data_IF_447572670366
#
_entry.id   IF_447572670366
#
_cell.length_a   1.000
_cell.length_b   1.000
_cell.length_c   1.000
_cell.angle_alpha   90.00
_cell.angle_beta   90.00
_cell.angle_gamma   90.00
#
_symmetry.space_group_name_H-M   'P 1'
#
loop_
_entity.id
_entity.type
_entity.pdbx_description
1 polymer ?
#
# COMPACT_ATOMS: atom_id res chain seq x y z
N UNK A 1 -0.42 34.43 46.70
CA UNK A 1 0.48 35.29 47.96
C UNK A 1 0.36 36.60 48.32
N UNK A 2 0.56 37.83 47.53
CA UNK A 2 0.19 39.32 47.85
C UNK A 2 -1.01 39.39 48.07
N UNK A 3 -1.73 38.68 47.77
CA UNK A 3 -3.66 38.96 48.07
C UNK A 3 -3.85 38.57 49.14
N UNK A 4 -3.14 37.92 50.28
CA UNK A 4 -3.67 37.21 51.47
C UNK A 4 -2.64 38.32 52.27
N UNK A 5 -1.93 38.69 52.18
CA UNK A 5 -0.81 39.77 52.75
C UNK A 5 -1.77 40.68 52.79
N UNK A 6 -2.27 41.54 51.86
CA UNK A 6 -3.30 42.30 51.90
C UNK A 6 -4.42 42.59 52.42
N UNK A 7 -5.17 40.91 52.30
CA UNK A 7 -6.52 40.92 52.90
C UNK A 7 -6.24 40.94 54.80
N UNK A 8 -4.80 40.57 55.00
CA UNK A 8 -4.73 40.03 56.86
C UNK A 8 -4.38 41.57 57.12
N UNK A 9 -3.59 42.03 56.35
CA UNK A 9 -3.17 43.95 56.59
C UNK A 9 -4.71 44.49 57.02
N UNK A 10 -5.92 44.30 55.42
CA UNK A 10 -6.70 45.12 55.98
C UNK A 10 -7.49 44.64 57.30
N UNK A 11 -7.86 43.40 57.63
CA UNK A 11 -8.40 42.93 58.73
C UNK A 11 -7.74 43.47 59.86
N UNK A 12 -6.31 43.94 59.71
CA UNK A 12 -6.00 44.11 61.26
C UNK A 12 -6.30 45.59 61.21
N UNK A 13 -6.08 46.28 59.98
CA UNK A 13 -6.67 48.03 60.28
C UNK A 13 -7.98 48.28 60.50
N UNK A 14 -8.68 47.19 59.75
CA UNK A 14 -10.37 47.54 60.55
C UNK A 14 -10.34 47.25 61.93
N UNK A 15 -9.86 46.26 62.41
CA UNK A 15 -10.29 46.00 63.86
C UNK A 15 -9.25 46.42 64.32
N UNK A 16 -8.41 47.39 64.36
CA UNK A 16 -7.38 48.66 65.12
C UNK A 16 -8.33 49.80 65.09
N UNK A 17 -8.96 50.06 64.30
CA UNK A 17 -9.89 51.08 64.09
C UNK A 17 -11.46 50.90 64.85
N UNK A 18 -11.84 49.58 65.09
CA UNK A 18 -13.07 49.31 65.26
C UNK A 18 -13.42 50.17 67.01
N UNK A 19 -12.45 49.89 67.62
CA UNK A 19 -12.82 50.51 69.14
C UNK A 19 -13.03 51.93 69.53
N UNK A 20 -12.23 52.74 68.36
CA UNK A 20 -12.39 53.95 67.74
C UNK A 20 -13.53 54.67 67.77
N UNK A 21 -14.67 54.12 66.66
CA UNK A 21 -15.96 54.20 66.20
C UNK A 21 -17.14 54.07 66.95
N UNK A 22 -16.92 53.71 68.14
CA UNK A 22 -17.81 53.16 69.30
C UNK A 22 -18.42 54.04 69.78
N UNK A 23 -17.82 55.35 70.26
CA UNK A 23 -18.28 56.42 71.32
C UNK A 23 -18.59 57.34 70.36
N UNK A 24 -19.74 57.51 69.34
CA UNK A 24 -20.25 58.54 68.77
C UNK A 24 -21.55 58.19 68.29
N UNK A 25 -22.95 59.04 68.74
CA UNK A 25 -23.91 58.33 68.66
C UNK A 25 -24.76 59.18 67.24
N UNK A 26 -24.21 58.31 66.34
CA UNK A 26 -24.87 58.33 64.48
C UNK A 26 -26.40 57.53 65.57
N UNK A 27 -27.70 57.89 65.29
CA UNK A 27 -28.63 57.45 65.05
C UNK A 27 -28.74 57.67 63.77
N UNK A 28 -29.91 55.94 63.17
CA UNK A 28 -29.91 56.16 61.92
C UNK A 28 -31.43 54.93 61.96
N UNK A 29 -32.60 55.20 61.57
CA UNK A 29 -33.85 54.76 61.62
C UNK A 29 -34.44 54.51 59.72
N UNK A 30 -34.03 53.43 59.53
CA UNK A 30 -35.04 52.91 58.48
C UNK A 30 -36.40 52.47 58.33
N UNK A 31 -36.84 53.21 58.16
CA UNK A 31 -38.59 52.92 58.19
C UNK A 31 -38.68 52.08 56.60
N UNK A 32 -39.06 51.05 56.18
CA UNK A 32 -39.85 50.46 55.23
C UNK A 32 -40.95 49.43 55.90
N UNK A 33 -42.25 50.13 55.21
CA UNK A 33 -43.19 49.80 55.52
C UNK A 33 -43.93 49.51 56.68
N UNK A 34 -43.91 48.10 57.17
CA UNK A 34 -44.34 47.98 59.03
C UNK A 34 -43.23 47.88 59.35
N UNK A 35 -41.52 47.74 59.02
CA UNK A 35 -40.90 47.54 59.75
C UNK A 35 -39.80 48.53 60.18
N UNK A 36 -39.28 49.11 61.02
CA UNK A 36 -38.94 49.69 61.34
C UNK A 36 -37.15 49.27 61.78
N UNK A 37 -35.85 49.34 60.66
CA UNK A 37 -34.99 48.72 61.60
C UNK A 37 -33.92 50.29 62.57
N UNK A 38 -33.90 49.90 63.40
CA UNK A 38 -33.13 50.81 64.06
C UNK A 38 -31.49 50.59 64.26
N UNK A 39 -30.78 51.12 64.41
CA UNK A 39 -29.32 51.22 64.42
C UNK A 39 -28.16 52.64 64.21
N UNK A 40 -27.14 52.34 65.05
CA UNK A 40 -26.67 53.04 64.89
C UNK A 40 -25.95 53.26 63.14
N UNK A 41 -25.29 54.41 62.66
CA UNK A 41 -24.55 54.43 61.45
C UNK A 41 -23.14 53.84 61.42
N UNK A 42 -22.53 53.40 62.46
CA UNK A 42 -21.48 52.53 62.51
C UNK A 42 -21.94 50.90 62.36
N UNK A 43 -22.94 50.58 62.83
CA UNK A 43 -23.75 49.23 62.79
C UNK A 43 -24.28 49.67 61.50
N UNK A 44 -24.66 50.33 60.58
CA UNK A 44 -25.01 50.32 59.00
C UNK A 44 -23.52 50.20 58.02
N UNK A 45 -22.72 51.10 58.78
CA UNK A 45 -21.54 50.69 57.96
C UNK A 45 -20.99 49.41 57.91
N UNK A 46 -20.74 48.95 59.07
CA UNK A 46 -20.10 47.53 59.19
C UNK A 46 -20.84 46.38 58.31
N UNK A 47 -22.26 46.64 58.43
CA UNK A 47 -23.42 45.37 57.33
C UNK A 47 -23.02 45.19 56.13
N UNK A 48 -23.08 46.72 55.49
CA UNK A 48 -22.66 47.56 54.43
C UNK A 48 -21.36 46.54 53.87
N UNK A 49 -20.14 46.91 54.80
CA UNK A 49 -18.78 46.04 54.50
C UNK A 49 -18.66 44.79 54.58
N UNK A 50 -19.60 44.24 55.61
CA UNK A 50 -19.48 42.59 55.28
C UNK A 50 -20.28 42.56 54.44
N UNK A 51 -21.54 42.64 53.63
CA UNK A 51 -22.44 42.59 52.97
C UNK A 51 -21.46 42.49 51.33
N UNK A 52 -20.50 43.42 51.32
CA UNK A 52 -19.68 43.71 50.45
C UNK A 52 -18.39 42.18 50.16
N UNK A 53 -17.94 42.30 51.39
CA UNK A 53 -17.05 41.13 51.71
C UNK A 53 -18.25 39.84 50.84
N UNK A 54 -19.20 39.57 51.42
CA UNK A 54 -19.82 38.33 51.06
C UNK A 54 -19.71 38.02 49.67
N UNK A 55 -20.29 39.55 49.03
CA UNK A 55 -20.84 39.42 47.47
C UNK A 55 -19.28 39.18 46.41
N UNK A 56 -18.16 39.85 46.90
CA UNK A 56 -16.99 39.86 46.76
C UNK A 56 -16.02 38.23 46.67
N UNK A 57 -16.42 37.63 47.94
CA UNK A 57 -16.54 36.04 48.19
C UNK A 57 -17.16 35.42 46.51
N UNK A 58 -18.56 35.31 47.07
CA UNK A 58 -19.33 34.91 46.20
C UNK A 58 -19.09 35.44 44.94
N UNK A 59 -18.44 36.52 44.19
CA UNK A 59 -18.05 36.71 42.82
C UNK A 59 -17.00 36.08 42.66
N UNK A 60 -16.08 35.48 43.44
CA UNK A 60 -14.85 35.15 42.90
C UNK A 60 -14.66 33.34 43.33
N UNK A 61 -15.53 33.56 44.25
CA UNK A 61 -16.45 31.74 43.87
C UNK A 61 -16.18 31.07 42.22
N UNK A 62 -17.51 31.87 42.04
CA UNK A 62 -18.34 31.76 40.76
C UNK A 62 -17.47 31.84 39.73
N UNK A 63 -16.16 32.42 39.74
CA UNK A 63 -15.65 32.70 39.05
C UNK A 63 -14.57 31.57 38.77
N UNK A 64 -14.34 31.49 39.84
CA UNK A 64 -13.19 30.00 40.29
C UNK A 64 -13.55 28.85 39.59
N UNK A 65 -14.91 28.20 39.75
CA UNK A 65 -16.07 27.25 39.75
C UNK A 65 -16.02 27.33 37.76
N UNK A 66 -16.37 28.55 37.18
CA UNK A 66 -16.32 28.43 36.25
C UNK A 66 -14.66 28.54 35.38
N UNK A 67 -14.21 28.64 35.71
CA UNK A 67 -12.55 28.59 35.36
C UNK A 67 -11.98 27.21 35.07
N UNK A 68 -12.57 26.49 36.37
CA UNK A 68 -12.57 25.34 36.57
C UNK A 68 -12.88 24.29 35.11
N UNK A 69 -14.37 25.02 35.17
CA UNK A 69 -15.04 23.92 34.25
C UNK A 69 -14.72 24.62 32.97
N UNK A 70 -14.11 25.36 32.47
CA UNK A 70 -13.62 25.99 31.25
C UNK A 70 -12.72 25.43 31.09
N UNK A 71 -11.55 25.06 31.86
CA UNK A 71 -10.02 24.48 31.29
C UNK A 71 -9.93 22.81 31.61
N UNK A 72 -10.98 21.88 32.04
CA UNK A 72 -11.33 20.96 32.09
C UNK A 72 -12.15 20.00 30.65
N UNK A 73 -12.97 21.03 30.07
CA UNK A 73 -13.50 20.74 29.13
C UNK A 73 -12.62 21.29 27.70
N UNK A 74 -11.46 21.91 27.65
CA UNK A 74 -10.45 21.74 26.76
C UNK A 74 -9.57 20.70 26.79
N UNK A 75 -8.93 20.21 28.15
CA UNK A 75 -7.72 19.57 28.33
C UNK A 75 -8.13 17.75 27.96
N UNK A 76 -9.22 18.02 28.10
CA UNK A 76 -9.79 16.15 28.17
C UNK A 76 -10.30 16.09 26.32
N UNK A 77 -10.74 17.10 25.41
CA UNK A 77 -11.24 16.73 24.27
C UNK A 77 -10.11 16.87 23.15
N UNK A 78 -9.01 18.14 23.63
CA UNK A 78 -7.98 18.16 23.27
C UNK A 78 -7.00 17.16 22.97
N UNK A 79 -7.04 16.58 24.46
CA UNK A 79 -6.05 14.95 24.69
C UNK A 79 -6.55 13.70 23.66
N UNK A 80 -8.16 13.50 23.39
CA UNK A 80 -8.58 12.79 22.39
C UNK A 80 -8.30 13.18 20.93
N UNK A 81 -8.20 14.30 20.82
CA UNK A 81 -8.06 14.38 19.17
C UNK A 81 -6.69 14.25 19.44
N UNK A 82 -5.53 13.88 20.26
CA UNK A 82 -4.06 14.49 20.58
C UNK A 82 -3.81 12.48 20.04
N UNK A 83 -4.54 11.91 20.67
CA UNK A 83 -4.67 10.21 20.77
C UNK A 83 -4.83 9.59 19.33
N UNK A 84 -5.94 10.35 18.97
CA UNK A 84 -6.76 9.81 17.20
C UNK A 84 -5.52 10.06 16.73
N UNK A 85 -4.70 11.25 16.65
CA UNK A 85 -3.54 11.55 15.45
C UNK A 85 -2.43 11.13 16.04
N UNK A 86 -1.72 10.46 16.86
CA UNK A 86 -0.58 9.70 17.38
C UNK A 86 -1.15 8.46 17.08
N UNK A 87 -2.59 7.71 16.92
CA UNK A 87 -2.37 6.29 16.33
C UNK A 87 -2.14 6.20 15.02
N UNK A 88 -2.86 7.21 14.16
CA UNK A 88 -2.55 7.54 12.98
C UNK A 88 -1.09 7.59 12.31
N UNK A 89 -0.64 8.67 13.11
CA UNK A 89 0.82 8.74 12.69
C UNK A 89 1.87 7.85 13.09
N UNK A 90 1.58 7.25 14.03
CA UNK A 90 2.55 5.99 14.48
C UNK A 90 1.83 4.51 13.45
N UNK A 91 1.13 4.61 13.60
CA UNK A 91 0.34 3.08 12.09
C UNK A 91 1.03 3.53 10.79
N UNK A 92 0.86 5.28 10.39
CA UNK A 92 1.73 5.10 8.97
C UNK A 92 2.81 5.14 8.65
N UNK A 93 3.86 5.68 10.50
CA UNK A 93 5.80 5.38 10.16
C UNK A 93 5.73 3.65 10.37
N UNK A 94 4.72 3.00 10.84
CA UNK A 94 4.83 1.56 11.10
C UNK A 94 4.64 0.82 9.70
N UNK A 95 3.67 1.52 8.90
CA UNK A 95 3.63 1.09 7.63
C UNK A 95 4.25 1.05 6.54
N UNK A 96 5.20 2.09 7.02
CA UNK A 96 5.95 2.79 6.08
C UNK A 96 7.78 1.97 6.32
N UNK A 97 7.44 1.18 7.15
CA UNK A 97 8.85 0.63 7.58
C UNK A 97 8.23 -1.49 7.43
N UNK A 98 7.24 -1.44 6.99
CA UNK A 98 6.38 -2.59 6.28
C UNK A 98 5.83 -3.63 8.39
N UNK A 99 5.98 -2.69 8.84
CA UNK A 99 5.69 -3.64 10.25
C UNK A 99 4.04 -3.66 10.89
N UNK A 100 3.25 -4.12 10.26
CA UNK A 100 2.34 -4.70 10.06
C UNK A 100 1.49 -5.07 11.31
N UNK A 101 1.90 -6.00 12.17
CA UNK A 101 1.62 -5.98 13.34
C UNK A 101 1.42 -4.90 14.34
N UNK A 102 2.78 -3.89 14.28
CA UNK A 102 2.53 -2.57 15.14
C UNK A 102 1.47 -1.74 14.03
N UNK A 103 1.07 -1.79 12.91
CA UNK A 103 -0.23 -0.95 11.85
C UNK A 103 -1.58 -1.76 12.97
N UNK A 104 -1.47 -2.42 13.17
CA UNK A 104 -2.58 -3.71 13.30
C UNK A 104 -3.00 -2.90 14.86
N UNK A 105 -2.00 -3.17 16.35
CA UNK A 105 -2.11 -2.57 17.36
C UNK A 105 -2.35 -1.20 17.17
N UNK A 106 -1.84 -0.28 16.74
CA UNK A 106 -1.94 1.17 16.90
C UNK A 106 -3.14 1.72 16.10
N UNK A 107 -4.04 0.81 15.55
CA UNK A 107 -5.21 1.08 14.90
C UNK A 107 -6.62 0.12 15.32
N UNK A 108 -5.96 -0.95 15.97
CA UNK A 108 -7.33 -2.33 16.40
C UNK A 108 -7.76 -1.14 17.89
N UNK A 109 -9.11 -0.74 17.62
CA UNK A 109 -9.68 -0.54 19.12
C UNK A 109 -9.49 0.87 18.94
N UNK A 110 -8.44 1.50 18.44
CA UNK A 110 -8.27 3.07 18.86
C UNK A 110 -8.95 3.50 17.52
N UNK A 111 -10.05 4.58 17.76
CA UNK A 111 -10.40 5.84 16.86
C UNK A 111 -9.62 6.94 16.45
N UNK A 112 -9.90 6.78 15.06
CA UNK A 112 -9.17 7.88 14.42
C UNK A 112 -9.85 9.00 14.25
N UNK A 113 -9.40 10.35 13.90
CA UNK A 113 -10.21 11.19 13.15
C UNK A 113 -11.25 10.59 12.17
N UNK A 114 -12.19 11.69 11.70
CA UNK A 114 -13.28 11.08 10.72
C UNK A 114 -12.42 10.74 9.53
N UNK A 115 -12.40 12.13 9.22
CA UNK A 115 -11.41 12.12 7.93
C UNK A 115 -10.59 10.93 7.39
N UNK A 116 -9.77 10.12 8.69
CA UNK A 116 -9.03 9.42 8.27
C UNK A 116 -9.48 8.09 8.49
N UNK A 117 -10.93 7.55 8.63
CA UNK A 117 -11.52 6.31 9.03
C UNK A 117 -11.46 5.54 7.23
N UNK A 118 -11.15 6.17 6.34
CA UNK A 118 -10.78 4.97 5.19
C UNK A 118 -9.32 4.83 5.08
N UNK A 119 -8.93 5.50 5.40
CA UNK A 119 -7.58 5.47 5.61
C UNK A 119 -7.38 4.90 6.90
N UNK A 120 -7.70 4.74 7.83
CA UNK A 120 -7.33 3.47 8.98
C UNK A 120 -7.47 2.08 8.35
N UNK A 121 -8.99 1.92 7.81
CA UNK A 121 -9.40 0.90 7.01
C UNK A 121 -8.53 0.08 5.72
N UNK A 122 -7.94 1.06 4.91
CA UNK A 122 -6.96 1.02 3.95
C UNK A 122 -5.76 0.08 4.43
N UNK A 123 -4.99 0.59 5.75
CA UNK A 123 -3.88 0.32 6.67
C UNK A 123 -4.36 -1.02 7.43
N UNK A 124 -5.59 -1.35 7.76
CA UNK A 124 -5.96 -2.36 8.55
C UNK A 124 -6.03 -3.53 7.55
N UNK A 125 -6.20 -3.13 6.22
CA UNK A 125 -6.59 -4.43 4.98
C UNK A 125 -5.91 -4.64 4.96
N UNK A 126 -4.45 -3.33 4.72
CA UNK A 126 -3.04 -3.71 3.95
C UNK A 126 -2.39 -4.70 5.18
N UNK A 127 -2.61 -4.67 6.52
CA UNK A 127 -1.83 -4.85 7.46
C UNK A 127 -2.28 -6.97 7.29
N UNK A 128 -3.77 -6.97 6.72
CA UNK A 128 -4.45 -8.56 6.62
C UNK A 128 -3.92 -8.65 5.88
N UNK A 129 -3.44 -8.25 4.76
CA UNK A 129 -3.15 -8.74 2.99
C UNK A 129 -1.66 -9.44 3.57
N UNK A 130 -0.49 -8.74 4.20
CA UNK A 130 0.48 -8.86 4.70
C UNK A 130 0.71 -10.38 6.00
N UNK A 131 -0.39 -10.29 6.42
CA UNK A 131 -0.51 -11.50 7.12
C UNK A 131 -1.86 -12.88 6.76
N UNK A 132 -1.83 -12.72 5.10
CA UNK A 132 -2.22 -13.56 4.54
C UNK A 132 -3.88 -13.95 5.05
N UNK A 133 -4.72 -12.81 6.07
CA UNK A 133 -5.88 -12.96 5.90
C UNK A 133 -6.78 -12.22 4.97
N UNK A 134 -7.07 -12.95 4.35
CA UNK A 134 -7.40 -12.22 3.14
C UNK A 134 -9.12 -12.57 2.70
N UNK A 135 -9.72 -12.43 3.28
CA UNK A 135 -11.05 -12.53 4.12
C UNK A 135 -11.10 -10.98 4.96
N UNK A 136 -10.33 -11.44 5.63
CA UNK A 136 -10.79 -10.11 7.10
C UNK A 136 -10.16 -8.09 6.26
N UNK A 137 -8.93 -8.57 5.15
CA UNK A 137 -8.90 -7.38 4.28
C UNK A 137 -9.84 -7.22 3.03
N UNK A 138 -10.51 -8.01 2.52
CA UNK A 138 -11.94 -8.00 1.92
C UNK A 138 -12.80 -7.42 2.65
N UNK A 139 -13.25 -7.07 4.03
CA UNK A 139 -13.90 -6.88 4.87
C UNK A 139 -13.70 -5.31 5.01
N UNK A 140 -12.72 -5.11 5.26
CA UNK A 140 -12.01 -3.93 5.46
C UNK A 140 -12.27 -3.11 4.01
N UNK A 141 -12.29 -3.54 3.21
CA UNK A 141 -12.14 -3.25 1.69
C UNK A 141 -13.84 -2.61 1.50
N UNK A 142 -13.97 -3.83 1.67
CA UNK A 142 -15.56 -3.12 1.39
C UNK A 142 -16.41 -2.12 2.47
N UNK A 143 -15.67 -2.24 3.74
CA UNK A 143 -16.33 -0.55 4.83
C UNK A 143 -15.58 0.48 4.43
N UNK A 144 -15.01 0.45 2.92
CA UNK A 144 -14.14 1.67 2.47
C UNK A 144 -15.17 2.52 2.32
N UNK A 145 -15.47 4.07 2.34
CA UNK A 145 -16.62 4.53 1.50
C UNK A 145 -16.45 4.47 0.05
N UNK A 146 -17.46 4.44 -1.11
CA UNK A 146 -17.70 4.29 -2.16
C UNK A 146 -16.55 5.29 -3.41
N UNK A 147 -16.70 6.12 -2.76
CA UNK A 147 -15.44 7.40 -3.37
C UNK A 147 -13.92 7.59 -3.00
N UNK A 148 -13.67 6.65 -2.25
CA UNK A 148 -12.60 6.54 -2.24
C UNK A 148 -11.90 5.02 -2.58
N UNK A 149 -12.81 4.11 -2.97
CA UNK A 149 -12.16 2.31 -3.40
C UNK A 149 -11.54 2.63 -4.39
N UNK A 150 -11.60 3.44 -5.45
CA UNK A 150 -10.32 3.85 -6.92
C UNK A 150 -9.19 4.06 -5.71
N UNK A 151 -8.97 4.57 -4.80
CA UNK A 151 -7.93 4.64 -3.68
C UNK A 151 -7.17 3.92 -3.40
N UNK A 152 -8.04 2.66 -3.43
CA UNK A 152 -6.93 1.54 -2.92
C UNK A 152 -7.11 0.54 -3.83
N UNK A 153 -7.42 0.65 -5.12
CA UNK A 153 -7.17 -0.70 -6.19
C UNK A 153 -6.09 -1.40 -6.10
N UNK A 154 -5.18 -0.95 -5.64
CA UNK A 154 -3.88 -1.80 -5.34
C UNK A 154 -3.96 -2.97 -4.40
N UNK A 155 -4.92 -2.43 -3.48
CA UNK A 155 -5.57 -3.76 -2.26
C UNK A 155 -6.39 -4.93 -2.63
N UNK A 156 -7.61 -4.23 -3.29
CA UNK A 156 -8.18 -4.90 -4.31
C UNK A 156 -7.71 -5.95 -5.00
N UNK A 157 -6.93 -5.45 -5.88
CA UNK A 157 -5.90 -6.39 -6.86
C UNK A 157 -4.93 -7.62 -5.58
N UNK A 158 -4.49 -6.93 -4.98
CA UNK A 158 -3.31 -7.90 -3.82
C UNK A 158 -4.67 -8.89 -2.83
N UNK A 159 -5.90 -8.50 -3.08
CA UNK A 159 -6.38 -9.79 -2.13
C UNK A 159 -7.39 -10.59 -3.34
N UNK A 160 -6.66 -10.45 -4.58
CA UNK A 160 -7.24 -11.58 -5.37
C UNK A 160 -8.67 -11.24 -5.83
N UNK A 161 -9.55 -10.33 -5.56
CA UNK A 161 -10.96 -10.10 -6.27
C UNK A 161 -11.21 -8.42 -6.45
N UNK A 162 -10.95 -8.16 -7.69
CA UNK A 162 -11.13 -6.42 -8.30
C UNK A 162 -12.52 -6.71 -8.90
N UNK A 163 -13.50 -7.42 -8.17
CA UNK A 163 -14.69 -7.38 -9.37
C UNK A 163 -15.41 -5.87 -8.58
N UNK A 164 -15.16 -5.90 -7.18
CA UNK A 164 -15.96 -4.92 -6.71
C UNK A 164 -15.85 -3.23 -7.30
N UNK A 165 -14.73 -2.68 -7.83
CA UNK A 165 -13.87 -1.62 -8.66
C UNK A 165 -13.90 -1.65 -9.83
N UNK A 166 -14.24 -3.30 -10.61
CA UNK A 166 -14.21 -3.43 -12.04
C UNK A 166 -14.53 -2.01 -13.07
N UNK A 167 -16.16 -1.94 -12.73
CA UNK A 167 -17.21 -0.86 -13.27
C UNK A 167 -16.34 0.57 -13.04
N UNK A 168 -16.19 1.09 -11.95
CA UNK A 168 -15.97 2.35 -11.64
C UNK A 168 -13.95 2.24 -12.12
N UNK A 169 -13.14 1.44 -12.04
CA UNK A 169 -11.49 1.74 -12.65
C UNK A 169 -12.31 2.09 -13.97
N UNK A 170 -12.80 0.88 -14.94
CA UNK A 170 -13.55 1.86 -16.26
C UNK A 170 -14.01 2.79 -16.75
N UNK A 171 -14.58 3.14 -15.92
CA UNK A 171 -14.96 4.65 -16.13
C UNK A 171 -14.16 5.81 -16.25
N UNK A 172 -13.02 5.37 -14.90
CA UNK A 172 -11.89 6.21 -15.17
C UNK A 172 -11.15 5.91 -16.20
N UNK A 173 -10.57 4.86 -16.50
CA UNK A 173 -9.52 4.44 -17.52
C UNK A 173 -9.95 4.87 -18.89
N UNK A 174 -11.50 5.31 -19.44
CA UNK A 174 -12.05 5.47 -20.32
C UNK A 174 -12.38 7.13 -20.19
N UNK A 175 -11.70 7.70 -19.04
CA UNK A 175 -11.99 9.31 -18.98
C UNK A 175 -11.29 9.85 -19.69
N UNK A 176 -11.56 10.80 -20.55
CA UNK A 176 -10.25 11.94 -21.47
C UNK A 176 -8.91 11.93 -21.05
N UNK A 177 -8.94 12.34 -19.56
CA UNK A 177 -8.20 12.97 -18.64
C UNK A 177 -7.46 11.83 -17.97
N UNK A 178 -7.57 10.18 -18.16
CA UNK A 178 -7.40 9.05 -17.66
C UNK A 178 -5.76 9.46 -17.45
N UNK A 179 -5.46 9.04 -16.07
CA UNK A 179 -3.78 9.22 -16.10
C UNK A 179 -3.24 7.55 -15.99
N UNK A 180 -1.93 7.77 -16.63
CA UNK A 180 -1.20 6.08 -16.73
C UNK A 180 -1.29 5.36 -15.62
N UNK A 181 -1.60 5.91 -14.36
CA UNK A 181 -1.76 4.63 -13.59
C UNK A 181 -3.44 4.67 -13.73
N UNK A 182 -4.48 4.85 -13.66
CA UNK A 182 -5.32 4.42 -13.63
C UNK A 182 -5.45 3.88 -14.74
N UNK A 183 -5.18 4.10 -15.93
CA UNK A 183 -5.14 2.97 -17.53
C UNK A 183 -4.24 1.66 -17.06
N UNK A 184 -3.22 1.75 -15.85
CA UNK A 184 -2.58 0.21 -15.75
C UNK A 184 -3.07 -0.64 -14.88
N UNK A 185 -3.65 0.36 -13.57
CA UNK A 185 -4.73 -0.33 -12.49
C UNK A 185 -6.05 -1.13 -13.42
N UNK A 186 -7.03 -0.73 -14.39
CA UNK A 186 -7.79 -1.17 -15.02
C UNK A 186 -7.62 -2.44 -15.95
N UNK A 187 -5.77 -2.30 -16.84
CA UNK A 187 -5.12 -3.23 -17.02
C UNK A 187 -5.07 -4.65 -16.15
N UNK A 188 -4.20 -4.22 -15.28
CA UNK A 188 -4.40 -5.39 -13.60
C UNK A 188 -5.66 -5.60 -14.01
N UNK A 189 -6.44 -5.02 -13.22
CA UNK A 189 -8.11 -5.85 -13.00
C UNK A 189 -8.58 -6.67 -14.31
N UNK A 190 -8.65 -6.28 -15.74
CA UNK A 190 -8.93 -7.06 -16.22
C UNK A 190 -8.20 -8.69 -16.53
N UNK A 191 -6.67 -8.30 -16.65
CA UNK A 191 -6.09 -9.93 -16.34
C UNK A 191 -6.56 -10.33 -15.02
N UNK A 192 -6.74 -10.18 -14.13
CA UNK A 192 -7.18 -10.49 -12.55
C UNK A 192 -8.45 -11.40 -12.62
N UNK A 193 -9.59 -10.49 -13.61
CA UNK A 193 -10.76 -10.89 -13.80
C UNK A 193 -10.91 -12.02 -14.88
N UNK A 194 -9.56 -12.00 -15.79
CA UNK A 194 -9.96 -12.71 -16.77
C UNK A 194 -10.65 -12.50 -18.07
N UNK A 195 -10.96 -10.86 -17.73
CA UNK A 195 -11.72 -10.42 -18.87
C UNK A 195 -11.17 -9.77 -20.37
N UNK A 196 -10.57 -10.81 -20.78
CA UNK A 196 -9.47 -10.85 -21.99
C UNK A 196 -9.88 -10.44 -23.32
N UNK A 197 -11.46 -10.11 -23.23
CA UNK A 197 -12.12 -9.75 -24.37
C UNK A 197 -11.54 -8.19 -24.31
N UNK A 198 -11.84 -7.57 -23.07
CA UNK A 198 -12.39 -6.42 -22.69
C UNK A 198 -10.81 -5.70 -23.18
N UNK A 199 -9.71 -6.50 -22.44
CA UNK A 199 -8.41 -6.15 -22.17
C UNK A 199 -8.32 -6.30 -23.84
N UNK A 200 -8.26 -7.14 -24.58
CA UNK A 200 -7.59 -6.70 -26.37
C UNK A 200 -8.36 -5.24 -27.11
N UNK A 201 -9.60 -4.78 -26.26
CA UNK A 201 -9.92 -3.44 -26.73
C UNK A 201 -9.32 -2.64 -26.00
N UNK A 202 -9.10 -2.70 -24.82
CA UNK A 202 -8.38 -1.41 -24.39
C UNK A 202 -6.72 -1.57 -24.50
N UNK A 203 -6.11 -2.50 -24.93
CA UNK A 203 -4.48 -2.15 -25.46
C UNK A 203 -4.79 -1.42 -26.19
N UNK A 204 -4.98 -0.99 -27.23
CA UNK A 204 -4.68 0.38 -28.17
C UNK A 204 -4.81 1.61 -27.33
N UNK A 205 -5.44 1.95 -26.42
CA UNK A 205 -5.51 3.17 -25.47
C UNK A 205 -4.39 3.19 -24.58
N UNK A 206 -4.09 2.06 -24.23
CA UNK A 206 -2.74 1.65 -22.87
C UNK A 206 -1.35 1.81 -23.55
N UNK A 207 -1.56 1.62 -25.25
CA UNK A 207 -0.44 1.84 -26.11
C UNK A 207 -0.21 3.34 -26.55
N UNK A 208 -1.48 3.97 -26.97
CA UNK A 208 -1.67 5.03 -27.29
C UNK A 208 -1.03 6.43 -26.09
N UNK A 209 -1.44 5.99 -25.02
CA UNK A 209 -0.85 7.02 -24.16
C UNK A 209 0.35 6.69 -23.25
N UNK A 210 0.80 5.64 -23.87
CA UNK A 210 2.35 5.34 -23.49
C UNK A 210 2.10 4.75 -21.81
N UNK A 211 1.22 4.27 -21.14
CA UNK A 211 0.79 3.54 -19.75
C UNK A 211 1.76 2.82 -18.97
N UNK A 212 2.27 1.97 -20.14
CA UNK A 212 3.02 0.84 -19.59
C UNK A 212 4.85 0.92 -19.97
N UNK A 213 5.48 0.38 -19.19
CA UNK A 213 6.62 0.00 -19.62
C UNK A 213 6.73 -1.29 -20.17
N UNK A 214 8.27 -1.29 -20.43
CA UNK A 214 8.66 -2.59 -21.17
C UNK A 214 8.20 -3.63 -20.56
N UNK A 215 8.58 -3.84 -19.06
CA UNK A 215 8.78 -4.86 -18.34
C UNK A 215 7.24 -4.88 -17.54
N UNK A 216 6.34 -4.21 -18.21
CA UNK A 216 4.68 -4.11 -17.38
C UNK A 216 4.17 -4.79 -18.49
N UNK A 217 4.62 -4.04 -19.86
CA UNK A 217 3.84 -5.19 -21.09
C UNK A 217 4.00 -6.62 -20.94
N UNK A 218 5.71 -7.02 -20.88
CA UNK A 218 5.60 -8.10 -21.01
C UNK A 218 4.91 -9.33 -19.93
N UNK A 219 4.71 -8.51 -18.31
CA UNK A 219 3.50 -9.04 -17.66
C UNK A 219 2.72 -9.16 -18.08
N UNK A 220 2.26 -8.36 -18.16
CA UNK A 220 0.51 -8.05 -19.40
C UNK A 220 0.66 -8.97 -20.22
N UNK A 221 1.49 -9.62 -21.31
CA UNK A 221 0.80 -10.12 -22.25
C UNK A 221 1.78 -12.05 -21.85
N UNK A 222 1.96 -11.48 -21.15
CA UNK A 222 3.19 -13.02 -20.76
C UNK A 222 1.67 -13.70 -19.41
N UNK A 223 0.65 -12.79 -18.85
CA UNK A 223 -0.32 -13.35 -18.36
C UNK A 223 -1.69 -13.40 -18.99
N UNK A 224 -2.16 -12.91 -20.53
CA UNK A 224 -2.73 -12.90 -21.09
C UNK A 224 -2.38 -13.60 -22.08
N UNK A 225 -1.68 -14.41 -22.46
CA UNK A 225 -1.14 -15.88 -23.42
C UNK A 225 -0.67 -16.82 -22.75
N UNK A 226 -0.68 -16.72 -21.09
CA UNK A 226 -0.73 -17.93 -20.19
C UNK A 226 -2.40 -18.46 -20.32
N UNK A 227 -3.67 -17.52 -20.34
CA UNK A 227 -4.66 -18.05 -20.36
C UNK A 227 -5.17 -18.31 -21.47
N UNK A 228 -4.57 -18.30 -22.47
CA UNK A 228 -5.08 -18.91 -23.87
C UNK A 228 -4.77 -20.34 -24.30
N UNK A 229 -5.50 -20.95 -24.79
CA UNK A 229 -5.30 -22.19 -25.11
C UNK A 229 -4.18 -22.46 -26.23
N UNK A 230 -3.19 -23.49 -26.34
CA UNK A 230 -2.09 -23.59 -27.04
C UNK A 230 -2.48 -23.39 -28.81
N UNK A 231 -3.67 -23.80 -29.12
CA UNK A 231 -4.07 -24.07 -30.45
C UNK A 231 -3.81 -22.35 -30.66
N UNK A 232 -4.70 -21.27 -30.01
CA UNK A 232 -5.17 -19.78 -30.20
C UNK A 232 -3.83 -18.84 -30.11
N UNK A 233 -2.87 -19.22 -29.54
CA UNK A 233 -1.92 -18.56 -29.30
C UNK A 233 -1.35 -17.54 -30.62
N UNK A 234 -1.00 -18.28 -31.90
CA UNK A 234 -0.74 -17.80 -32.97
C UNK A 234 -1.37 -16.95 -33.45
N UNK A 235 -2.77 -17.54 -33.73
CA UNK A 235 -4.09 -16.72 -34.02
C UNK A 235 -4.41 -15.18 -33.61
N UNK A 236 -4.25 -15.41 -31.85
CA UNK A 236 -4.22 -14.17 -31.17
C UNK A 236 -3.25 -13.03 -31.32
N UNK A 237 -2.22 -13.78 -31.31
CA UNK A 237 -1.20 -12.70 -31.45
C UNK A 237 -1.22 -11.80 -33.31
N UNK A 238 -1.32 -12.71 -33.55
CA UNK A 238 -1.58 -12.32 -35.22
C UNK A 238 -2.63 -11.59 -35.49
N UNK A 239 -3.68 -11.33 -34.60
CA UNK A 239 -4.69 -10.50 -34.88
C UNK A 239 -4.34 -9.05 -34.07
N UNK A 240 -3.23 -8.97 -32.85
CA UNK A 240 -2.56 -7.83 -32.25
C UNK A 240 -2.42 -6.43 -33.40
N UNK A 241 -2.51 -5.58 -33.51
CA UNK A 241 -1.84 -4.06 -33.69
C UNK A 241 -0.17 -4.54 -34.21
N UNK A 242 0.06 -4.54 -35.00
CA UNK A 242 2.30 -4.34 -35.24
C UNK A 242 2.46 -3.61 -34.32
N UNK A 243 2.31 -2.67 -34.24
CA UNK A 243 3.16 -1.86 -32.52
C UNK A 243 2.76 -2.76 -31.71
N UNK A 244 1.73 -3.66 -31.06
CA UNK A 244 1.45 -4.14 -29.72
C UNK A 244 1.82 -5.59 -29.90
N UNK A 245 1.90 -6.70 -31.26
CA UNK A 245 2.68 -7.11 -31.36
C UNK A 245 4.46 -7.18 -31.27
N UNK A 246 5.02 -5.66 -31.59
CA UNK A 246 7.01 -5.74 -30.57
C UNK A 246 6.47 -5.91 -29.44
N UNK A 247 5.62 -5.02 -28.44
CA UNK A 247 5.33 -5.38 -26.66
C UNK A 247 5.13 -6.84 -26.62
N UNK A 248 4.46 -7.57 -27.45
CA UNK A 248 3.82 -9.09 -27.03
C UNK A 248 4.80 -10.17 -27.48
N UNK A 249 5.61 -10.17 -28.29
CA UNK A 249 6.51 -11.20 -29.23
C UNK A 249 7.34 -11.95 -28.34
N UNK A 250 8.43 -11.42 -27.26
CA UNK A 250 8.67 -12.33 -26.41
C UNK A 250 8.30 -13.23 -25.27
N UNK A 251 6.97 -12.68 -24.75
CA UNK A 251 5.93 -12.98 -24.40
C UNK A 251 5.22 -14.21 -25.57
N UNK A 252 4.63 -13.96 -26.51
CA UNK A 252 4.27 -14.85 -27.18
C UNK A 252 4.67 -16.17 -27.64
N UNK A 253 7.18 -15.99 -27.75
CA UNK A 253 7.52 -17.13 -28.23
C UNK A 253 8.04 -18.20 -26.62
N UNK A 254 7.83 -16.86 -25.33
CA UNK A 254 8.10 -18.00 -24.41
C UNK A 254 6.60 -18.67 -23.65
N UNK A 255 5.55 -18.32 -23.85
CA UNK A 255 4.46 -19.15 -23.91
C UNK A 255 4.07 -20.41 -25.48
N UNK A 256 4.53 -20.11 -26.65
CA UNK A 256 4.46 -21.10 -27.32
C UNK A 256 5.46 -22.61 -27.18
N UNK A 257 6.97 -21.52 -26.54
CA UNK A 257 7.61 -22.55 -25.88
C UNK A 257 7.03 -23.61 -24.92
N UNK A 258 6.59 -23.24 -23.73
CA UNK A 258 6.15 -23.88 -22.77
C UNK A 258 4.78 -24.46 -23.48
N UNK A 259 3.99 -24.32 -23.99
CA UNK A 259 2.90 -25.11 -24.46
C UNK A 259 3.58 -26.47 -25.59
N UNK A 260 4.90 -26.76 -25.54
CA UNK A 260 5.46 -27.70 -26.28
C UNK A 260 5.67 -27.10 -27.81
N UNK A 261 5.48 -26.26 -28.44
CA UNK A 261 5.22 -25.73 -29.95
C UNK A 261 5.99 -25.56 -31.07
N UNK A 262 7.01 -25.73 -29.98
CA UNK A 262 8.73 -25.18 -30.47
C UNK A 262 8.52 -24.95 -32.18
N UNK A 263 8.03 -26.13 -32.66
CA UNK A 263 7.82 -26.39 -34.45
C UNK A 263 7.48 -24.90 -34.87
N UNK A 264 6.68 -24.20 -34.69
CA UNK A 264 5.47 -23.18 -35.13
C UNK A 264 6.39 -21.89 -35.12
N UNK A 265 7.33 -21.81 -34.44
CA UNK A 265 8.00 -20.43 -33.85
C UNK A 265 9.55 -21.05 -34.17
N UNK A 266 9.85 -22.03 -34.98
CA UNK A 266 10.93 -22.58 -34.94
C UNK A 266 11.92 -21.39 -36.05
N UNK A 267 11.55 -20.73 -37.26
CA UNK A 267 12.16 -19.93 -37.97
C UNK A 267 11.78 -18.36 -37.09
N UNK A 268 11.50 -18.55 -36.15
CA UNK A 268 11.83 -17.15 -35.71
C UNK A 268 12.41 -17.23 -34.83
N UNK A 269 13.00 -18.62 -33.88
CA UNK A 269 13.62 -18.73 -33.42
C UNK A 269 15.30 -18.58 -33.81
N UNK A 270 15.02 -18.99 -35.19
CA UNK A 270 16.34 -19.18 -36.28
C UNK A 270 17.09 -17.63 -36.58
N UNK A 271 16.29 -16.83 -36.81
CA UNK A 271 16.47 -15.87 -37.02
C UNK A 271 17.14 -15.09 -35.48
N UNK A 272 16.53 -15.31 -34.37
CA UNK A 272 17.51 -14.52 -33.08
C UNK A 272 18.48 -15.43 -33.04
N UNK A 273 18.98 -16.78 -33.51
CA UNK A 273 20.18 -17.20 -33.36
C UNK A 273 21.34 -16.79 -34.26
N UNK A 274 20.73 -15.93 -35.11
CA UNK A 274 21.46 -14.95 -36.59
C UNK A 274 22.02 -13.51 -35.87
N UNK A 275 21.27 -12.80 -34.82
CA UNK A 275 21.34 -11.47 -34.29
C UNK A 275 22.02 -11.94 -32.94
N UNK A 276 22.85 -11.38 -33.13
CA UNK A 276 23.80 -11.73 -31.64
C UNK A 276 23.08 -10.81 -30.41
N UNK A 277 22.55 -9.90 -30.42
CA UNK A 277 21.95 -8.93 -29.25
C UNK A 277 20.61 -9.94 -28.44
N UNK A 278 20.32 -10.79 -29.14
CA UNK A 278 18.65 -11.67 -29.65
C UNK A 278 19.11 -12.98 -28.54
N UNK A 279 20.38 -13.46 -28.42
CA UNK A 279 21.07 -14.67 -27.91
C UNK A 279 20.44 -15.05 -26.24
N UNK A 280 20.57 -14.08 -25.71
CA UNK A 280 20.04 -14.59 -23.95
C UNK A 280 18.92 -13.92 -24.20
N UNK A 281 18.06 -13.26 -24.72
CA UNK A 281 16.48 -13.57 -25.09
C UNK A 281 15.56 -14.54 -25.88
N UNK A 282 16.89 -15.68 -26.46
CA UNK A 282 16.65 -17.05 -27.18
C UNK A 282 16.83 -17.63 -25.83
N UNK A 283 17.92 -17.82 -25.13
CA UNK A 283 18.32 -18.44 -24.07
C UNK A 283 17.29 -18.83 -23.14
N UNK A 284 16.29 -17.39 -22.69
CA UNK A 284 15.23 -17.22 -21.71
C UNK A 284 13.97 -17.40 -22.13
N UNK A 285 13.50 -17.53 -23.62
CA UNK A 285 12.40 -18.24 -24.22
C UNK A 285 12.71 -19.45 -24.35
N UNK A 286 13.84 -20.74 -24.47
CA UNK A 286 14.00 -21.87 -24.33
C UNK A 286 13.99 -22.61 -23.27
N UNK A 287 14.00 -21.37 -22.41
CA UNK A 287 14.04 -21.84 -20.70
C UNK A 287 12.81 -22.32 -20.01
N UNK A 288 11.63 -21.93 -20.70
CA UNK A 288 10.70 -22.36 -20.76
C UNK A 288 10.03 -23.18 -21.24
N UNK A 289 10.98 -24.17 -22.32
CA UNK A 289 10.47 -25.17 -23.37
C UNK A 289 10.57 -26.19 -22.63
N UNK A 290 9.49 -27.41 -23.13
CA UNK A 290 8.82 -28.30 -22.49
C UNK A 290 9.11 -29.76 -23.20
N UNK A 291 9.13 -29.06 -24.73
CA UNK A 291 8.93 -30.30 -25.68
C UNK A 291 9.60 -29.60 -26.57
N UNK A 292 10.44 -30.56 -27.43
CA UNK A 292 11.80 -30.00 -28.60
C UNK A 292 11.29 -30.86 -29.74
N UNK A 293 10.64 -30.23 -30.81
CA UNK A 293 10.20 -30.42 -32.15
C UNK A 293 10.92 -29.83 -32.71
N UNK A 294 12.07 -29.17 -32.67
CA UNK A 294 12.70 -27.60 -33.41
C UNK A 294 14.11 -28.26 -33.89
N UNK A 295 14.84 -29.63 -34.90
CA UNK A 295 15.68 -29.71 -34.88
C UNK A 295 16.66 -28.93 -35.59
N UNK A 296 15.76 -27.59 -36.80
CA UNK A 296 16.63 -27.14 -37.68
C UNK A 296 17.26 -25.79 -36.91
N UNK A 297 16.48 -25.52 -35.72
CA UNK A 297 16.93 -24.63 -34.62
C UNK A 297 18.36 -25.26 -33.95
N UNK A 298 17.98 -26.16 -33.35
CA UNK A 298 19.13 -26.91 -32.87
C UNK A 298 20.46 -27.25 -33.67
N UNK A 299 20.27 -27.42 -34.73
CA UNK A 299 22.07 -27.56 -35.98
C UNK A 299 21.73 -26.00 -36.33
N UNK A 300 20.90 -24.82 -36.00
CA UNK A 300 21.22 -23.34 -36.40
C UNK A 300 22.29 -22.85 -34.61
N UNK A 301 21.80 -23.01 -34.10
CA UNK A 301 22.33 -22.92 -32.47
C UNK A 301 24.00 -23.40 -32.67
N UNK A 302 23.82 -24.81 -32.75
CA UNK A 302 25.45 -25.38 -33.58
C UNK A 302 25.99 -25.21 -33.99
N UNK A 303 25.78 -24.99 -35.08
CA UNK A 303 26.65 -24.24 -36.06
C UNK A 303 27.03 -22.86 -35.73
N UNK A 304 26.47 -21.72 -35.26
CA UNK A 304 26.95 -20.70 -34.30
C UNK A 304 27.60 -21.16 -33.52
N UNK A 305 27.36 -21.72 -32.57
CA UNK A 305 28.51 -21.85 -31.48
C UNK A 305 29.90 -23.03 -32.04
N UNK A 306 30.01 -23.64 -33.22
CA UNK A 306 31.20 -23.74 -33.75
C UNK A 306 32.09 -22.50 -34.45
N UNK A 307 31.67 -21.29 -34.14
CA UNK A 307 32.56 -20.07 -34.60
C UNK A 307 32.75 -19.45 -33.85
N UNK A 308 31.59 -19.41 -32.81
CA UNK A 308 32.09 -19.19 -30.94
C UNK A 308 31.58 -19.90 -30.37
N UNK A 309 32.48 -20.91 -29.58
CA UNK A 309 32.23 -22.25 -28.79
C UNK A 309 32.13 -21.12 -27.31
N UNK A 310 32.56 -20.21 -27.06
CA UNK A 310 32.66 -19.31 -25.61
C UNK A 310 31.19 -18.89 -25.37
N UNK A 311 30.52 -18.74 -26.55
CA UNK A 311 29.04 -17.61 -26.80
C UNK A 311 28.00 -18.43 -25.58
N UNK A 312 27.61 -17.76 -24.20
CA UNK A 312 27.23 -17.89 -22.67
C UNK A 312 25.86 -18.45 -23.07
N UNK A 313 25.17 -17.41 -24.07
CA UNK A 313 23.97 -17.19 -23.71
C UNK A 313 22.97 -18.39 -25.41
N UNK A 314 24.51 -18.37 -25.82
CA UNK A 314 23.75 -19.82 -27.34
C UNK A 314 24.10 -21.44 -26.78
N UNK A 315 25.08 -21.27 -25.08
CA UNK A 315 25.44 -22.72 -24.71
C UNK A 315 23.96 -22.90 -23.64
N UNK A 316 23.69 -21.16 -22.91
CA UNK A 316 22.64 -21.54 -21.97
C UNK A 316 21.61 -22.36 -23.03
N UNK A 317 21.27 -21.56 -24.38
CA UNK A 317 20.23 -22.32 -25.06
C UNK A 317 20.08 -23.68 -25.41
N UNK A 318 21.01 -23.70 -26.12
CA UNK A 318 21.83 -25.47 -26.42
C UNK A 318 21.15 -26.03 -25.31
N UNK A 319 21.54 -26.08 -24.20
CA UNK A 319 21.10 -26.44 -22.84
C UNK A 319 19.55 -26.97 -22.57
N UNK A 320 19.33 -26.03 -22.17
CA UNK A 320 17.70 -25.56 -22.27
C UNK A 320 17.15 -26.94 -23.23
N UNK A 321 17.34 -26.54 -25.11
CA UNK A 321 16.85 -27.25 -26.41
C UNK A 321 16.89 -28.91 -25.83
N UNK A 322 18.27 -29.13 -24.73
CA UNK A 322 18.55 -30.62 -24.87
C UNK A 322 17.79 -30.88 -23.95
N UNK A 323 17.49 -30.36 -22.43
CA UNK A 323 16.18 -31.03 -21.65
C UNK A 323 15.28 -30.58 -22.06
N UNK A 324 14.44 -29.90 -22.97
CA UNK A 324 13.52 -29.97 -23.66
C UNK A 324 12.95 -31.56 -24.43
N UNK A 325 14.50 -31.99 -24.75
CA UNK A 325 14.34 -33.35 -25.64
C UNK A 325 14.33 -34.36 -24.98
N UNK A 326 14.39 -34.01 -23.53
CA UNK A 326 14.85 -35.58 -22.79
C UNK A 326 16.69 -35.65 -22.83
N UNK A 327 17.46 -34.99 -23.39
CA UNK A 327 18.93 -35.13 -23.63
C UNK A 327 19.55 -34.50 -22.28
N UNK A 328 19.04 -35.04 -20.87
CA UNK A 328 19.57 -34.54 -19.68
C UNK A 328 21.12 -34.21 -19.25
N UNK A 329 21.87 -35.76 -20.26
CA UNK A 329 23.19 -35.81 -19.90
C UNK A 329 23.68 -34.69 -20.55
N UNK A 330 23.45 -34.19 -21.69
CA UNK A 330 24.29 -33.29 -22.85
C UNK A 330 24.39 -31.76 -21.65
N UNK A 331 22.45 -31.78 -21.60
CA UNK A 331 22.39 -30.68 -21.15
C UNK A 331 23.18 -30.17 -20.04
N UNK A 332 23.07 -31.62 -18.74
CA UNK A 332 24.02 -30.90 -17.67
C UNK A 332 25.62 -30.97 -17.96
N UNK A 333 25.81 -31.16 -18.90
CA UNK A 333 27.81 -30.76 -19.72
C UNK A 333 27.83 -29.54 -19.96
N UNK A 334 26.62 -29.12 -20.32
CA UNK A 334 26.66 -27.60 -21.26
C UNK A 334 26.06 -27.31 -19.70
N UNK A 335 25.82 -26.76 -19.11
CA UNK A 335 25.33 -26.15 -18.02
C UNK A 335 26.71 -26.14 -16.82
N UNK A 336 27.35 -27.33 -16.88
CA UNK A 336 29.04 -27.23 -15.35
C UNK A 336 29.68 -26.05 -16.91
N UNK A 337 29.79 -26.11 -17.87
CA UNK A 337 30.69 -25.22 -18.28
C UNK A 337 29.74 -23.54 -18.71
N UNK A 338 28.34 -22.99 -18.69
CA UNK A 338 27.52 -22.00 -18.87
C UNK A 338 27.07 -21.33 -17.64
N UNK A 339 26.92 -22.15 -16.48
CA UNK A 339 26.31 -21.99 -15.83
C UNK A 339 26.93 -20.96 -14.89
N UNK A 340 26.98 -19.76 -13.97
CA UNK A 340 28.05 -18.99 -13.76
C UNK A 340 26.77 -18.18 -12.67
N UNK A 341 27.61 -17.08 -12.24
CA UNK A 341 26.83 -16.62 -10.60
C UNK A 341 25.99 -15.28 -11.68
N UNK A 342 26.33 -14.81 -12.84
CA UNK A 342 25.12 -13.83 -13.40
C UNK A 342 23.73 -14.13 -13.80
N UNK A 343 24.11 -15.58 -14.39
CA UNK A 343 22.96 -16.28 -15.06
C UNK A 343 22.07 -17.62 -14.04
N UNK A 344 23.20 -17.90 -13.22
CA UNK A 344 22.63 -18.82 -11.63
C UNK A 344 20.84 -18.81 -11.51
N UNK A 345 20.75 -17.71 -11.24
CA UNK A 345 19.43 -17.15 -10.82
C UNK A 345 18.06 -17.22 -11.80
N UNK A 346 18.40 -17.05 -13.42
CA UNK A 346 17.78 -17.14 -14.42
C UNK A 346 17.40 -18.44 -14.84
N UNK A 347 18.41 -19.27 -14.85
CA UNK A 347 18.85 -20.81 -15.29
C UNK A 347 18.79 -22.23 -14.17
N UNK A 348 18.59 -21.42 -12.66
CA UNK A 348 18.43 -22.75 -12.04
C UNK A 348 17.65 -24.03 -12.11
N UNK A 349 16.66 -23.40 -12.31
CA UNK A 349 15.32 -24.44 -12.77
C UNK A 349 15.79 -25.68 -13.42
N UNK A 350 16.22 -24.97 -15.02
CA UNK A 350 16.87 -25.75 -15.84
C UNK A 350 17.97 -26.62 -15.47
N UNK A 351 18.90 -26.19 -15.02
CA UNK A 351 20.23 -26.76 -14.53
C UNK A 351 19.61 -27.75 -14.10
N UNK A 352 18.94 -27.81 -12.60
CA UNK A 352 18.75 -28.60 -11.92
C UNK A 352 17.84 -29.87 -12.58
N UNK A 353 16.97 -29.33 -13.32
CA UNK A 353 16.14 -30.61 -14.08
C UNK A 353 17.55 -31.54 -14.65
N UNK A 354 18.59 -30.99 -15.14
CA UNK A 354 19.02 -31.83 -16.01
C UNK A 354 20.12 -32.30 -15.08
N UNK A 355 20.51 -32.08 -13.76
CA UNK A 355 21.18 -32.40 -12.62
C UNK A 355 20.59 -34.00 -12.24
N UNK A 356 19.50 -33.49 -11.81
CA UNK A 356 18.47 -34.70 -11.25
C UNK A 356 18.15 -35.58 -12.16
N UNK A 357 18.08 -35.43 -13.32
CA UNK A 357 17.48 -36.65 -14.44
C UNK A 357 19.16 -37.20 -15.38
N UNK A 358 20.42 -36.75 -14.89
CA UNK A 358 21.51 -37.41 -15.69
C UNK A 358 22.22 -38.40 -13.71
N UNK A 359 23.61 -38.43 -14.29
CA UNK A 359 24.53 -39.21 -12.96
C UNK A 359 25.22 -38.17 -12.13
N UNK A 360 24.63 -36.84 -11.99
CA UNK A 360 25.12 -35.50 -11.53
C UNK A 360 24.15 -35.37 -10.43
N UNK A 361 23.53 -35.89 -10.19
CA UNK A 361 22.02 -35.35 -8.56
C UNK A 361 22.62 -35.18 -7.50
N UNK A 362 23.56 -34.91 -7.34
CA UNK A 362 24.35 -34.21 -6.15
C UNK A 362 24.60 -32.50 -6.41
N UNK A 363 24.85 -32.05 -7.71
CA UNK A 363 24.67 -31.03 -7.46
C UNK A 363 23.57 -30.46 -8.05
N UNK A 364 22.30 -30.99 -8.66
CA UNK A 364 21.29 -30.57 -7.90
C UNK A 364 21.06 -29.93 -6.61
N UNK A 365 21.94 -30.21 -5.46
CA UNK A 365 21.29 -30.10 -4.52
C UNK A 365 21.92 -28.99 -4.15
N UNK A 366 22.95 -28.91 -4.38
CA UNK A 366 23.88 -27.80 -4.14
C UNK A 366 23.61 -26.16 -4.56
N UNK A 367 22.45 -26.34 -5.91
CA UNK A 367 21.82 -25.17 -6.61
C UNK A 367 20.15 -24.61 -5.80
N UNK A 368 19.95 -25.57 -4.71
CA UNK A 368 18.59 -25.32 -4.38
C UNK A 368 19.45 -24.10 -2.86
N UNK A 369 20.78 -24.32 -2.03
CA UNK A 369 21.41 -23.15 -1.50
C UNK A 369 21.94 -21.83 -2.11
#
# INVERSE_FOLDING_TARGET
>A
MIGLIILIVAIVVVLAVTPFVLDEKGYVLISFNNTTIEGTIVSFCIMAVITAVVLYLTYKLIRYLLSIYHNTKHGFFARSQERKQAAIEQALWSAINDDYEHVEQALLGNSVPDKFEDIRLALLAKAALANNQTDKALERLFEISPEHQLKVAKLWLASGDSSAIESQMRISAEAKKATALELKLYAEVLVQQQHFSALEDFLPRLLRKKALTDTQWMQLFSAYFNALDADKLSEKYKQLPKKLQAHAYTAYLMQMAQAGQLAVIESDLIKMVKHNEQHLELANILSKATAADAAKLQISIQERLKKDDSNNSLLLALACLANAKGDYDLAARIFDKALNSENKKQFAEQAVLSYKNSAQAEKALVLYQ
#
